data_IF_350543289580
#
_entry.id   IF_350543289580
#
_cell.length_a   1.000
_cell.length_b   1.000
_cell.length_c   1.000
_cell.angle_alpha   90.00
_cell.angle_beta   90.00
_cell.angle_gamma   90.00
#
_symmetry.space_group_name_H-M   'P 1'
#
loop_
_entity.id
_entity.type
_entity.pdbx_description
1 polymer ?
#
# COMPACT_ATOMS: atom_id res chain seq x y z
N UNK A 1 -11.60 -8.79 -9.08
CA UNK A 1 -10.25 -7.63 -8.59
C UNK A 1 -11.32 -7.15 -7.01
N UNK A 2 -10.34 -6.64 -5.71
CA UNK A 2 -10.99 -6.27 -4.55
C UNK A 2 -12.01 -5.60 -4.38
N UNK A 3 -12.23 -4.30 -5.66
CA UNK A 3 -12.85 -3.27 -6.29
C UNK A 3 -14.19 -3.74 -6.80
N UNK A 4 -14.10 -5.12 -6.99
CA UNK A 4 -15.08 -5.48 -8.10
C UNK A 4 -16.29 -5.50 -7.35
N UNK A 5 -16.29 -5.80 -5.59
CA UNK A 5 -17.53 -6.40 -4.52
C UNK A 5 -18.30 -5.18 -4.78
N UNK A 6 -20.08 -5.51 -5.13
CA UNK A 6 -20.47 -4.55 -4.75
C UNK A 6 -20.43 -3.34 -3.63
N UNK A 7 -20.35 -3.55 -3.29
CA UNK A 7 -20.42 -2.48 -1.48
C UNK A 7 -18.68 -1.96 -1.36
N UNK A 8 -17.58 -2.37 -2.51
CA UNK A 8 -16.56 -1.64 -2.40
C UNK A 8 -15.90 -0.16 -3.23
N UNK A 9 -15.96 0.67 -2.59
CA UNK A 9 -15.76 1.80 -3.63
C UNK A 9 -14.67 2.30 -3.39
N UNK A 10 -13.46 2.40 -2.44
CA UNK A 10 -12.61 2.15 -1.92
C UNK A 10 -11.77 1.02 -1.32
N UNK A 11 -10.27 1.08 -1.56
CA UNK A 11 -9.28 0.08 -1.66
C UNK A 11 -8.53 0.50 -0.92
N UNK A 12 -7.50 0.26 -0.11
CA UNK A 12 -6.37 0.65 0.47
C UNK A 12 -5.52 -0.61 1.25
N UNK A 13 -4.59 0.21 1.04
CA UNK A 13 -2.94 -0.87 1.17
C UNK A 13 -2.56 -0.05 1.90
N UNK A 14 -2.76 -0.73 3.65
CA UNK A 14 -1.81 0.23 4.83
C UNK A 14 -0.07 0.29 4.34
N UNK A 15 0.35 1.07 5.07
CA UNK A 15 2.09 1.41 4.93
C UNK A 15 1.93 1.39 6.31
N UNK A 16 2.75 0.47 7.24
CA UNK A 16 4.01 0.85 8.46
C UNK A 16 4.16 1.95 8.26
N UNK A 17 4.47 3.27 7.88
CA UNK A 17 4.66 4.56 8.20
C UNK A 17 3.45 5.29 8.44
N UNK A 18 2.04 4.75 8.02
CA UNK A 18 1.28 5.59 8.72
C UNK A 18 0.48 5.67 7.46
N UNK A 19 0.90 6.04 5.91
CA UNK A 19 0.25 5.97 4.81
C UNK A 19 -0.22 5.00 4.17
N UNK A 20 -0.17 4.82 2.99
CA UNK A 20 -0.79 3.51 1.85
C UNK A 20 0.16 3.33 1.02
N UNK A 21 0.23 2.23 0.73
CA UNK A 21 1.19 1.93 -0.72
C UNK A 21 0.17 1.76 -1.81
N UNK A 22 -0.82 1.73 -1.84
CA UNK A 22 -2.23 1.85 -2.73
C UNK A 22 -3.20 2.25 -2.46
N UNK A 23 -4.06 2.97 -3.10
CA UNK A 23 -5.59 3.45 -3.61
C UNK A 23 -6.16 3.16 -4.61
N UNK A 24 -7.19 2.43 -4.13
CA UNK A 24 -7.84 2.30 -5.62
C UNK A 24 -9.41 2.66 -5.31
N UNK A 25 -9.92 3.19 -6.36
CA UNK A 25 -11.53 3.87 -6.13
C UNK A 25 -12.23 2.98 -7.42
N UNK A 26 -13.51 3.35 -7.10
CA UNK A 26 -14.31 2.67 -8.26
C UNK A 26 -14.80 3.76 -9.11
N UNK A 27 -15.17 4.92 -8.73
CA UNK A 27 -15.44 6.49 -9.17
C UNK A 27 -13.99 7.21 -8.85
N UNK A 28 -14.17 7.92 -9.63
CA UNK A 28 -13.30 9.61 -9.19
C UNK A 28 -13.98 9.95 -7.28
N UNK A 29 -13.17 10.26 -6.99
CA UNK A 29 -13.53 11.56 -5.69
C UNK A 29 -12.24 12.36 -5.48
N UNK A 30 -11.87 13.15 -5.52
CA UNK A 30 -11.33 14.17 -5.13
C UNK A 30 -10.99 14.58 -4.35
N UNK A 31 -12.58 14.41 -3.26
CA UNK A 31 -12.90 15.17 -2.02
C UNK A 31 -11.79 14.39 -1.03
N UNK A 32 -11.88 13.05 -1.31
CA UNK A 32 -10.74 12.26 -0.38
C UNK A 32 -9.11 13.11 0.13
N UNK A 33 -8.72 13.42 -1.01
CA UNK A 33 -7.38 13.84 -1.35
C UNK A 33 -7.34 15.43 -1.16
N UNK A 34 -8.11 16.30 -1.01
CA UNK A 34 -8.12 17.78 -0.90
C UNK A 34 -7.52 17.98 0.61
N UNK A 35 -6.45 18.97 0.76
CA UNK A 35 -5.90 18.93 1.58
C UNK A 35 -5.23 17.87 3.20
N UNK A 36 -5.14 16.85 2.07
CA UNK A 36 -4.54 15.79 3.14
C UNK A 36 -3.13 16.03 3.42
N UNK A 37 -2.69 15.83 4.91
CA UNK A 37 -1.29 16.49 5.04
C UNK A 37 -0.54 15.14 4.75
N UNK A 38 0.07 15.55 3.27
CA UNK A 38 1.00 13.86 2.50
C UNK A 38 2.34 14.24 3.01
N UNK A 39 3.01 13.28 3.21
CA UNK A 39 4.07 12.62 3.44
C UNK A 39 4.17 13.05 4.95
N UNK A 40 2.96 12.47 5.65
CA UNK A 40 2.63 11.89 7.45
C UNK A 40 2.21 10.63 7.50
N UNK A 41 2.59 10.57 8.77
CA UNK A 41 1.72 9.27 9.52
C UNK A 41 0.31 9.84 9.85
N UNK A 42 -0.30 10.62 9.77
CA UNK A 42 -1.64 11.16 9.61
C UNK A 42 -2.40 10.47 8.02
N UNK A 43 -1.69 10.55 7.44
CA UNK A 43 -2.26 10.39 5.92
C UNK A 43 -3.33 9.18 5.90
N UNK A 44 -2.91 8.16 6.37
CA UNK A 44 -4.29 6.96 6.11
C UNK A 44 -5.36 7.36 7.00
N UNK A 45 -5.26 7.92 8.47
CA UNK A 45 -6.32 8.17 9.52
C UNK A 45 -7.10 9.41 8.72
N UNK A 46 -6.50 10.30 7.96
CA UNK A 46 -7.46 11.25 7.63
C UNK A 46 -8.41 10.68 6.24
N UNK A 47 -7.71 10.19 5.75
CA UNK A 47 -8.45 9.20 4.30
C UNK A 47 -9.49 8.54 4.72
N UNK A 48 -8.86 7.25 5.70
CA UNK A 48 -9.81 6.73 6.49
C UNK A 48 -11.40 7.65 6.76
N UNK A 49 -10.62 8.97 7.76
CA UNK A 49 -12.20 9.45 8.33
C UNK A 49 -12.92 10.05 7.24
N UNK A 50 -12.29 10.53 6.32
CA UNK A 50 -13.30 11.35 5.15
C UNK A 50 -14.08 10.33 4.26
N UNK A 51 -13.60 9.14 3.96
CA UNK A 51 -14.03 8.11 3.30
C UNK A 51 -16.01 7.58 4.24
N UNK A 52 -15.18 7.37 5.46
CA UNK A 52 -16.63 7.40 6.56
C UNK A 52 -17.42 8.38 6.17
N UNK A 53 -17.18 9.43 6.43
CA UNK A 53 -17.98 11.06 6.60
C UNK A 53 -18.22 10.97 5.17
N UNK A 54 -17.96 9.90 3.83
CA UNK A 54 -18.86 10.39 2.34
C UNK A 54 -19.55 8.83 2.28
N UNK A 55 -19.71 8.30 3.24
CA UNK A 55 -20.01 6.73 3.02
C UNK A 55 -19.45 5.76 2.53
N UNK A 56 -18.42 5.24 2.17
CA UNK A 56 -17.82 5.32 1.25
C UNK A 56 -17.65 3.87 1.71
N UNK A 57 -18.05 2.53 1.08
CA UNK A 57 -17.41 1.12 1.47
C UNK A 57 -15.94 1.34 1.08
N UNK A 58 -15.27 0.56 2.40
CA UNK A 58 -13.57 0.35 2.46
C UNK A 58 -13.72 -1.15 2.68
N UNK A 59 -12.64 -1.48 1.67
CA UNK A 59 -11.68 -2.89 1.60
C UNK A 59 -10.33 -2.81 1.92
N UNK A 60 -9.65 -3.45 2.49
CA UNK A 60 -8.20 -3.28 3.27
C UNK A 60 -7.23 -4.51 2.45
N UNK A 61 -6.18 -4.04 1.93
CA UNK A 61 -5.47 -5.31 1.39
C UNK A 61 -4.40 -5.12 2.73
N UNK A 62 -3.34 -6.42 2.60
CA UNK A 62 -2.61 -6.72 4.29
C UNK A 62 -1.77 -5.52 4.08
N UNK A 63 -1.32 -5.16 5.60
CA UNK A 63 -0.22 -4.02 5.56
C UNK A 63 1.09 -4.86 5.44
N UNK A 64 1.91 -3.60 4.40
CA UNK A 64 3.36 -3.78 4.12
C UNK A 64 3.97 -2.04 4.39
N UNK A 65 5.24 -2.34 4.13
CA UNK A 65 6.13 -1.09 4.35
C UNK A 65 6.69 -0.88 3.06
N UNK A 66 6.80 0.38 3.18
CA UNK A 66 7.93 1.05 1.92
C UNK A 66 8.95 0.68 2.09
N UNK A 67 9.71 0.47 0.89
CA UNK A 67 11.11 0.69 0.25
C UNK A 67 12.30 1.67 0.17
N UNK A 68 12.06 2.43 1.40
CA UNK A 68 12.88 3.73 1.36
C UNK A 68 14.31 3.59 1.75
N UNK A 69 14.85 2.96 2.50
CA UNK A 69 16.39 2.59 3.25
C UNK A 69 16.85 1.48 3.04
N UNK A 70 17.86 1.04 2.75
CA UNK A 70 18.98 0.27 3.11
C UNK A 70 18.69 -0.75 3.69
N UNK A 71 18.37 -0.98 4.69
CA UNK A 71 17.73 -1.46 5.32
C UNK A 71 16.26 -2.33 5.17
N UNK A 72 15.43 -1.33 4.41
CA UNK A 72 13.74 -1.55 3.91
C UNK A 72 14.13 -2.74 2.80
N UNK A 73 15.49 -2.85 2.15
CA UNK A 73 15.77 -3.51 0.72
C UNK A 73 16.32 -4.29 1.14
N UNK A 74 17.21 -4.82 2.49
CA UNK A 74 17.19 -5.96 3.36
C UNK A 74 16.62 -6.80 3.91
N UNK A 75 15.52 -6.03 4.21
CA UNK A 75 13.86 -6.67 4.42
C UNK A 75 12.93 -7.05 3.03
N UNK A 76 13.05 -6.52 2.37
CA UNK A 76 12.62 -7.07 1.22
C UNK A 76 12.93 -8.47 0.34
N UNK A 77 14.47 -8.50 0.70
CA UNK A 77 15.20 -9.91 0.41
C UNK A 77 14.71 -10.99 1.15
N UNK A 78 15.12 -10.78 2.79
CA UNK A 78 15.08 -11.59 3.51
C UNK A 78 12.84 -12.60 3.06
N UNK A 79 11.62 -11.22 2.90
CA UNK A 79 10.66 -11.88 3.05
C UNK A 79 10.42 -12.45 1.52
N UNK A 80 11.44 -12.02 0.38
CA UNK A 80 11.03 -13.01 -1.06
C UNK A 80 11.82 -14.47 -0.88
N UNK A 81 13.00 -14.45 -0.43
CA UNK A 81 13.59 -15.88 -0.10
C UNK A 81 12.59 -16.36 0.98
N UNK A 82 11.84 -16.12 2.14
CA UNK A 82 11.00 -16.78 2.54
C UNK A 82 9.73 -17.03 1.77
N UNK A 83 9.82 -16.91 0.36
CA UNK A 83 7.83 -16.59 -0.75
C UNK A 83 8.70 -17.93 -1.70
N UNK A 84 7.98 -18.59 -1.71
CA UNK A 84 8.00 -19.95 -2.97
C UNK A 84 7.90 -19.46 -3.70
N UNK A 85 8.19 -19.13 -5.27
CA UNK A 85 7.62 -18.78 -6.42
C UNK A 85 8.69 -17.76 -7.39
N UNK A 86 7.94 -17.27 -8.10
CA UNK A 86 8.03 -16.03 -9.24
C UNK A 86 7.86 -14.82 -9.07
N UNK A 87 7.30 -14.49 -7.87
CA UNK A 87 7.19 -13.28 -7.30
C UNK A 87 8.43 -12.18 -7.67
N UNK A 88 8.09 -10.83 -7.87
CA UNK A 88 9.22 -9.94 -8.30
C UNK A 88 10.73 -10.76 -8.58
N UNK A 89 10.65 -10.78 -9.77
CA UNK A 89 11.28 -11.94 -10.86
C UNK A 89 12.71 -10.80 -10.91
N UNK A 90 12.31 -9.64 -10.93
CA UNK A 90 13.54 -8.88 -11.39
C UNK A 90 13.57 -7.82 -10.10
N UNK A 91 13.22 -7.64 -8.90
CA UNK A 91 14.21 -7.50 -7.67
C UNK A 91 14.60 -8.89 -7.20
N UNK A 92 14.23 -10.21 -6.99
CA UNK A 92 15.52 -11.08 -7.01
C UNK A 92 16.46 -11.37 -7.68
N UNK A 93 16.37 -11.50 -9.28
CA UNK A 93 17.69 -11.40 -10.13
C UNK A 93 18.47 -10.15 -9.72
N UNK A 94 18.22 -9.01 -9.31
CA UNK A 94 19.20 -8.21 -8.91
C UNK A 94 19.41 -8.60 -7.43
N UNK A 95 18.69 -8.66 -6.47
CA UNK A 95 19.07 -9.10 -5.30
C UNK A 95 20.07 -10.06 -5.04
N UNK A 96 20.25 -10.99 -5.84
CA UNK A 96 21.04 -12.39 -5.71
C UNK A 96 22.27 -11.86 -6.45
N UNK A 97 22.31 -11.15 -7.63
CA UNK A 97 23.37 -10.49 -8.39
C UNK A 97 24.54 -9.69 -7.47
N UNK A 98 23.91 -9.16 -6.18
CA UNK A 98 24.48 -8.45 -5.32
C UNK A 98 26.41 -8.95 -4.83
N UNK A 99 27.38 -8.59 -4.26
CA UNK A 99 28.48 -9.22 -3.95
C UNK A 99 27.40 -8.64 -2.42
N UNK A 100 27.78 -10.17 -1.73
CA UNK A 100 27.25 -10.16 -0.53
C UNK A 100 28.54 -8.97 0.74
#
# INVERSE_FOLDING_TARGET
GVIAKPDTDLVLGPSEDGGYYLVGLRAARPELFEGVPWSTAGVLPETTRRARDLGLGMAWLPLWFDVDTGADLERLGTSLVATTGALARHTRHFLDGRPR
#
